data_IF_845607409215
#
_entry.id   IF_845607409215
#
_cell.length_a   1.000
_cell.length_b   1.000
_cell.length_c   1.000
_cell.angle_alpha   90.00
_cell.angle_beta   90.00
_cell.angle_gamma   90.00
#
_symmetry.space_group_name_H-M   'P 1'
#
loop_
_entity.id
_entity.type
_entity.pdbx_description
1 polymer ?
#
# COMPACT_ATOMS: atom_id res chain seq x y z
N UNK A 1 14.10 7.94 0.66
CA UNK A 1 13.06 7.28 0.55
C UNK A 1 12.77 6.25 1.46
N UNK A 2 11.71 6.37 2.46
CA UNK A 2 11.12 5.30 3.56
C UNK A 2 11.14 4.33 2.93
N UNK A 3 11.68 2.99 4.26
CA UNK A 3 11.97 1.65 3.95
C UNK A 3 10.19 1.32 3.57
N UNK A 4 9.49 0.89 2.89
CA UNK A 4 8.67 0.06 2.37
C UNK A 4 8.12 -0.93 3.13
N UNK A 5 6.90 -0.70 4.04
CA UNK A 5 6.43 -2.04 4.73
C UNK A 5 6.72 -3.10 4.13
N UNK A 6 7.14 -4.17 5.36
CA UNK A 6 6.82 -5.90 4.43
C UNK A 6 5.15 -6.05 4.76
N UNK A 7 4.23 -6.91 4.09
CA UNK A 7 3.28 -7.52 3.76
C UNK A 7 2.71 -8.13 5.32
N UNK A 8 3.83 -8.66 6.21
CA UNK A 8 3.56 -8.54 7.06
C UNK A 8 3.40 -7.77 8.29
N UNK A 9 3.81 -6.66 7.94
CA UNK A 9 3.53 -5.72 8.73
C UNK A 9 2.02 -4.68 8.40
N UNK A 10 1.54 -4.96 7.21
CA UNK A 10 0.70 -4.40 6.81
C UNK A 10 -0.59 -4.79 7.64
N UNK A 11 -0.76 -6.16 8.79
CA UNK A 11 -1.84 -7.12 8.52
C UNK A 11 -1.84 -6.23 10.60
N UNK A 12 -0.80 -5.74 10.78
CA UNK A 12 -0.25 -5.22 12.37
C UNK A 12 -1.13 -3.88 12.36
N UNK A 13 -0.73 -3.28 11.15
CA UNK A 13 -0.99 -1.84 10.83
C UNK A 13 -2.40 -1.64 11.34
N UNK A 14 -2.61 -0.36 11.72
CA UNK A 14 -4.00 0.46 12.08
C UNK A 14 -4.46 1.37 11.31
N UNK A 15 -5.53 1.81 11.13
CA UNK A 15 -5.83 2.82 9.54
C UNK A 15 -5.31 3.59 9.65
N UNK A 16 -4.37 4.28 10.42
CA UNK A 16 -4.03 5.96 10.84
C UNK A 16 -2.66 5.53 9.67
N UNK A 17 -2.15 4.17 10.38
CA UNK A 17 -0.84 4.05 9.47
C UNK A 17 -1.01 3.40 8.61
N UNK A 18 -1.80 2.75 8.07
CA UNK A 18 -2.43 2.06 6.39
C UNK A 18 -2.66 3.38 5.42
N UNK A 19 -3.05 4.58 6.09
CA UNK A 19 -3.27 5.51 5.45
C UNK A 19 -2.04 6.75 5.26
N UNK A 20 -1.23 6.47 6.21
CA UNK A 20 0.42 7.15 5.70
C UNK A 20 0.74 6.32 4.67
N UNK A 21 1.09 5.09 4.85
CA UNK A 21 1.46 3.71 3.64
C UNK A 21 1.31 4.31 2.79
N UNK A 22 -0.11 4.47 2.41
CA UNK A 22 -1.22 4.72 1.25
C UNK A 22 -0.04 6.25 0.57
N UNK A 23 -0.43 6.86 1.53
CA UNK A 23 0.14 8.62 1.15
C UNK A 23 1.49 8.41 0.69
N UNK A 24 2.51 8.27 1.19
CA UNK A 24 3.66 7.62 0.90
C UNK A 24 4.40 6.59 0.03
N UNK A 25 3.14 5.87 -0.85
CA UNK A 25 3.29 5.35 -1.46
C UNK A 25 2.58 5.61 -3.40
N UNK A 26 1.43 5.89 -2.98
CA UNK A 26 0.61 7.08 -4.05
C UNK A 26 0.82 8.12 -4.49
N UNK A 27 1.22 9.15 -3.48
CA UNK A 27 1.51 10.49 -3.70
C UNK A 27 0.24 11.13 -2.91
N UNK A 28 -0.67 10.85 -2.84
CA UNK A 28 -2.15 11.67 -2.41
C UNK A 28 -2.39 10.55 -1.51
N UNK A 29 -4.06 11.15 -1.12
CA UNK A 29 -4.61 10.92 0.07
C UNK A 29 -5.52 9.28 -0.11
N UNK A 30 -5.69 8.20 0.36
CA UNK A 30 -6.96 7.22 0.28
C UNK A 30 -7.92 7.58 -0.10
N UNK A 31 -9.04 6.64 -1.13
CA UNK A 31 -10.11 7.41 -0.92
C UNK A 31 -10.95 6.80 0.90
N UNK A 32 -11.58 7.87 0.74
CA UNK A 32 -12.71 8.05 2.09
C UNK A 32 -13.44 6.76 3.20
N UNK A 33 -13.99 6.24 2.11
CA UNK A 33 -15.08 5.05 2.16
C UNK A 33 -14.07 3.82 1.86
N UNK A 34 -12.72 3.89 1.63
CA UNK A 34 -11.74 2.52 1.18
C UNK A 34 -11.88 1.78 2.59
N UNK A 35 -12.43 0.50 3.36
CA UNK A 35 -12.25 -0.73 4.22
C UNK A 35 -10.72 -1.13 4.43
N UNK A 36 -10.18 -0.77 5.92
CA UNK A 36 -9.14 -1.24 5.83
C UNK A 36 -9.17 -2.52 5.15
N UNK A 37 -9.52 -4.06 5.35
CA UNK A 37 -9.27 -4.82 4.54
C UNK A 37 -8.32 -4.53 3.10
N UNK A 38 -9.02 -3.88 1.95
CA UNK A 38 -9.20 -3.33 1.12
C UNK A 38 -7.75 -2.39 1.03
N UNK A 39 -7.61 -1.69 2.42
CA UNK A 39 -6.92 -0.82 1.95
C UNK A 39 -5.47 -1.75 1.63
N UNK A 40 -5.37 -2.62 2.52
CA UNK A 40 -4.14 -3.60 2.80
C UNK A 40 -3.94 -4.53 2.25
N UNK A 41 -4.74 -4.83 1.14
CA UNK A 41 -4.51 -5.39 -0.04
C UNK A 41 -4.06 -4.17 -0.99
N UNK A 42 -4.76 -3.18 -1.52
CA UNK A 42 -4.13 -2.51 -2.38
C UNK A 42 -2.41 -2.43 -2.48
N UNK A 43 -2.30 -1.52 -0.89
CA UNK A 43 -0.61 -1.48 -0.79
C UNK A 43 0.18 -2.64 -0.73
N UNK A 44 -0.51 -3.83 -0.33
CA UNK A 44 0.04 -5.31 -0.48
C UNK A 44 0.77 -5.55 -2.24
N UNK A 45 -0.56 -5.11 -2.94
CA UNK A 45 -0.36 -5.28 -4.64
C UNK A 45 0.99 -4.26 -4.73
N UNK A 46 0.87 -3.10 -4.09
CA UNK A 46 1.62 -2.19 -4.73
C UNK A 46 3.26 -2.37 -4.00
N UNK A 47 3.54 -3.01 -2.96
CA UNK A 47 4.46 -3.34 -2.65
C UNK A 47 5.28 -4.30 -3.03
N UNK A 48 4.68 -5.33 -3.57
CA UNK A 48 4.69 -6.60 -4.18
C UNK A 48 5.20 -6.40 -5.51
N UNK A 49 4.66 -5.31 -6.22
CA UNK A 49 4.70 -4.74 -7.62
C UNK A 49 5.98 -3.84 -7.60
N UNK A 50 6.70 -3.35 -6.78
CA UNK A 50 8.12 -2.68 -6.51
C UNK A 50 9.20 -3.96 -6.28
N UNK A 51 9.38 -4.46 -5.51
CA UNK A 51 9.68 -5.47 -5.12
C UNK A 51 10.23 -6.33 -6.47
N UNK A 52 8.74 -7.25 -7.33
CA UNK A 52 8.96 -7.34 -8.46
C UNK A 52 9.71 -6.81 -9.74
N UNK A 53 10.16 -5.64 -9.79
CA UNK A 53 10.55 -4.80 -10.51
C UNK A 53 9.39 -4.31 -11.10
N UNK A 54 8.43 -3.88 -10.60
CA UNK A 54 7.24 -3.07 -11.28
C UNK A 54 5.97 -3.34 -11.78
N UNK A 55 4.39 -2.91 -11.61
CA UNK A 55 3.57 -3.85 -12.57
C UNK A 55 4.08 -3.27 -14.05
N UNK A 56 3.79 -4.17 -14.93
CA UNK A 56 3.52 -3.45 -16.81
C UNK A 56 2.63 -3.32 -16.69
N UNK A 57 1.59 -2.37 -17.27
CA UNK A 57 1.05 -2.59 -17.88
C UNK A 57 0.46 -3.79 -18.92
N UNK A 58 -0.14 -4.22 -18.86
CA UNK A 58 -0.64 -5.65 -19.76
C UNK A 58 -1.08 -4.58 -21.34
N UNK A 59 -0.06 -4.40 -22.09
CA UNK A 59 -0.84 -4.48 -23.46
C UNK A 59 -1.66 -5.75 -23.87
#
# INVERSE_FOLDING_TARGET
MSPLPTIAALEAMERAELLAAWAAIFGGPAPRSISRPLLRRFLAVEIQARRSGGLTARK
#
